data_IF_190846842713
#
_entry.id   IF_190846842713
#
_cell.length_a   1.000
_cell.length_b   1.000
_cell.length_c   1.000
_cell.angle_alpha   90.00
_cell.angle_beta   90.00
_cell.angle_gamma   90.00
#
_symmetry.space_group_name_H-M   'P 1'
#
loop_
_entity.id
_entity.type
_entity.pdbx_description
1 polymer ?
#
# COMPACT_ATOMS: atom_id res chain seq x y z
N UNK A 1 -20.19 6.38 15.43
CA UNK A 1 -18.86 6.85 15.22
C UNK A 1 -18.21 6.15 13.84
N UNK A 2 -17.79 6.97 12.90
CA UNK A 2 -16.73 5.53 12.18
C UNK A 2 -16.19 4.91 12.98
N UNK A 3 -15.51 3.70 12.77
CA UNK A 3 -14.72 3.07 13.48
C UNK A 3 -13.34 3.89 13.34
N UNK A 4 -12.60 4.22 14.88
CA UNK A 4 -11.02 4.54 14.92
C UNK A 4 -10.55 4.50 13.93
N UNK A 5 -9.88 4.52 12.84
CA UNK A 5 -8.62 4.13 12.07
C UNK A 5 -7.43 4.23 12.84
N UNK A 6 -7.09 3.15 13.17
CA UNK A 6 -6.49 2.20 14.66
C UNK A 6 -4.94 1.81 13.06
N UNK A 7 -3.63 1.76 13.36
CA UNK A 7 -2.50 1.18 12.55
C UNK A 7 -2.54 0.07 13.04
N UNK A 8 -2.66 -0.81 12.13
CA UNK A 8 -2.43 -2.15 12.03
C UNK A 8 -1.34 -3.18 11.19
N UNK A 9 -0.93 -4.18 11.91
CA UNK A 9 0.61 -4.52 11.35
C UNK A 9 0.19 -5.75 11.07
N UNK A 10 -0.84 -6.24 10.32
CA UNK A 10 -1.42 -7.47 9.30
C UNK A 10 -0.28 -7.77 8.39
N UNK A 11 0.28 -9.11 8.45
CA UNK A 11 1.07 -9.09 7.27
C UNK A 11 0.05 -9.94 6.41
N UNK A 12 -1.02 -10.52 6.20
CA UNK A 12 -1.80 -10.98 5.91
C UNK A 12 -2.66 -9.92 4.92
N UNK A 13 -3.17 -8.79 5.54
CA UNK A 13 -3.63 -7.86 4.95
C UNK A 13 -3.06 -7.17 3.61
N UNK A 14 -1.59 -7.50 3.68
CA UNK A 14 -0.58 -6.95 2.69
C UNK A 14 -0.50 -8.10 1.95
N UNK A 15 -0.06 -9.10 2.34
CA UNK A 15 -0.13 -10.78 1.38
C UNK A 15 -1.32 -10.95 0.60
N UNK A 16 -2.81 -10.90 0.78
CA UNK A 16 -3.30 -10.36 0.27
C UNK A 16 -3.57 -10.02 -1.03
N UNK A 17 -3.19 -8.71 -0.51
CA UNK A 17 -3.35 -7.62 -1.61
C UNK A 17 -2.14 -7.36 -2.87
N UNK A 18 -0.85 -8.14 -2.35
CA UNK A 18 0.32 -7.93 -3.09
C UNK A 18 1.03 -9.68 -2.96
N UNK A 19 0.68 -10.61 -3.43
CA UNK A 19 1.39 -11.47 -3.09
C UNK A 19 2.74 -11.64 -3.01
N UNK A 20 3.41 -11.12 -3.64
CA UNK A 20 4.42 -10.94 -4.17
C UNK A 20 5.28 -9.91 -3.45
N UNK A 21 4.76 -9.02 -1.97
CA UNK A 21 5.01 -8.55 -1.54
C UNK A 21 6.91 -9.12 -0.81
N UNK A 22 6.81 -10.06 -0.51
CA UNK A 22 7.61 -10.36 0.85
C UNK A 22 7.55 -10.01 1.78
N UNK A 23 6.17 -9.45 2.26
CA UNK A 23 6.50 -8.25 3.51
C UNK A 23 6.74 -9.26 4.98
N UNK A 24 7.82 -8.90 5.24
CA UNK A 24 8.72 -9.24 6.97
C UNK A 24 7.65 -8.64 8.26
N UNK A 25 7.43 -7.04 8.04
CA UNK A 25 7.22 -6.01 8.86
C UNK A 25 5.64 -5.05 7.92
N UNK A 26 5.28 -4.57 8.88
CA UNK A 26 3.76 -3.70 7.98
C UNK A 26 3.01 -2.90 9.44
N UNK A 27 3.10 -1.45 8.64
CA UNK A 27 2.35 -0.60 9.34
C UNK A 27 1.30 -0.14 8.81
N UNK A 28 -0.12 -0.16 8.50
CA UNK A 28 -1.05 -0.22 7.87
C UNK A 28 -2.08 0.60 8.17
N UNK A 29 -2.69 0.90 7.10
CA UNK A 29 -4.42 2.10 7.51
C UNK A 29 -4.87 2.10 6.77
N UNK A 30 -6.77 1.50 6.87
CA UNK A 30 -7.46 0.78 5.70
C UNK A 30 -8.95 2.23 5.98
N UNK A 31 -9.50 2.76 5.39
CA UNK A 31 -10.20 3.48 5.03
C UNK A 31 -11.22 3.33 4.43
N UNK A 32 -12.78 2.75 4.50
CA UNK A 32 -13.76 3.58 3.24
C UNK A 32 -13.89 5.17 3.11
N UNK A 33 -13.81 5.07 1.52
CA UNK A 33 -14.12 6.28 0.79
C UNK A 33 -15.60 6.81 1.20
N UNK A 34 -16.16 6.28 2.69
CA UNK A 34 -17.71 6.70 2.28
C UNK A 34 -17.47 7.64 3.84
N UNK A 35 -18.24 8.79 3.99
CA UNK A 35 -18.26 9.62 4.95
C UNK A 35 -19.80 8.80 5.69
N UNK A 36 -19.88 8.63 7.02
CA UNK A 36 -20.98 8.03 7.37
C UNK A 36 -22.63 8.73 7.49
N UNK A 37 -22.59 9.79 6.48
CA UNK A 37 -23.77 10.17 6.03
C UNK A 37 -23.86 10.80 4.62
N UNK A 38 -22.85 9.58 3.80
CA UNK A 38 -23.00 9.77 2.72
C UNK A 38 -23.81 8.40 2.14
N UNK A 39 -24.97 8.11 2.83
CA UNK A 39 -25.75 6.67 2.53
C UNK A 39 -26.48 6.47 1.30
N UNK A 40 -25.26 7.14 0.12
CA UNK A 40 -26.57 7.05 -1.51
C UNK A 40 -25.61 6.28 -2.34
N UNK A 41 -24.43 5.82 -1.82
CA UNK A 41 -23.88 5.34 -3.15
C UNK A 41 -24.11 3.77 -2.99
N UNK A 42 -25.19 3.19 -3.83
CA UNK A 42 -25.08 1.67 -3.71
C UNK A 42 -23.74 0.57 -3.94
N UNK A 43 -23.90 -0.04 -3.29
CA UNK A 43 -22.80 -1.79 -3.58
C UNK A 43 -22.99 -1.90 -4.70
N UNK A 44 -21.70 -1.40 -5.99
CA UNK A 44 -20.14 -1.62 -5.18
C UNK A 44 -19.28 -0.73 -5.52
N UNK A 45 -19.62 0.65 -5.48
CA UNK A 45 -19.06 1.89 -5.66
C UNK A 45 -18.62 2.19 -4.27
N UNK A 46 -17.84 1.44 -3.12
CA UNK A 46 -17.29 1.88 -2.50
C UNK A 46 -15.73 1.69 -2.38
N UNK A 47 -14.58 2.62 -3.03
CA UNK A 47 -13.45 2.18 -3.10
C UNK A 47 -12.87 2.61 -1.28
N UNK A 48 -11.93 1.71 -1.24
CA UNK A 48 -11.39 2.16 0.10
C UNK A 48 -9.89 2.89 -0.12
N UNK A 49 -9.38 3.42 0.93
CA UNK A 49 -7.67 3.98 0.76
C UNK A 49 -7.02 3.14 1.72
N UNK A 50 -6.00 2.19 0.99
CA UNK A 50 -5.21 1.44 1.80
C UNK A 50 -3.60 2.63 1.69
N UNK A 51 -3.13 2.62 2.98
CA UNK A 51 -1.68 3.28 3.53
C UNK A 51 -0.83 2.60 4.23
N UNK A 52 0.19 2.51 3.80
CA UNK A 52 1.30 1.40 4.30
C UNK A 52 2.48 1.67 4.11
N UNK A 53 3.56 1.46 5.00
CA UNK A 53 4.93 1.65 5.56
C UNK A 53 4.80 -0.02 5.52
N UNK A 54 5.83 -0.45 4.74
CA UNK A 54 6.53 -2.25 4.79
C UNK A 54 7.75 -2.51 4.81
N UNK A 55 8.75 -3.07 5.94
CA UNK A 55 9.50 -3.77 5.82
C UNK A 55 9.46 -4.99 4.59
N UNK A 56 9.88 -5.13 3.47
CA UNK A 56 9.97 -6.09 2.45
C UNK A 56 11.76 -6.85 2.19
N UNK A 57 11.72 -8.00 1.62
CA UNK A 57 12.41 -9.39 1.52
C UNK A 57 13.51 -7.98 0.56
N UNK A 58 14.41 -8.83 1.02
CA UNK A 58 15.44 -8.80 -0.14
C UNK A 58 15.25 -8.49 -1.75
N UNK A 59 14.55 -10.10 -1.76
CA UNK A 59 14.24 -9.62 -3.38
C UNK A 59 13.66 -8.76 -4.21
N UNK A 60 12.24 -8.71 -3.27
CA UNK A 60 11.26 -7.68 -3.64
C UNK A 60 11.63 -6.46 -3.62
N UNK A 61 12.81 -5.71 -2.74
CA UNK A 61 13.79 -4.48 -2.52
C UNK A 61 14.71 -4.13 -3.61
N UNK A 62 15.18 -5.51 -4.60
CA UNK A 62 15.88 -5.31 -5.60
C UNK A 62 14.99 -5.23 -6.67
N UNK A 63 13.45 -5.96 -6.60
CA UNK A 63 13.12 -6.13 -7.93
C UNK A 63 12.40 -4.77 -8.47
N UNK A 64 11.80 -4.00 -7.38
CA UNK A 64 11.22 -2.52 -7.24
C UNK A 64 12.50 -1.79 -7.35
N UNK A 65 13.86 -1.65 -6.82
CA UNK A 65 15.25 -1.15 -7.24
C UNK A 65 15.54 -1.08 -8.65
N UNK A 66 15.42 -1.78 -9.01
CA UNK A 66 15.71 -1.87 -10.68
C UNK A 66 14.29 -1.50 -11.53
N UNK A 67 13.54 -1.65 -11.20
CA UNK A 67 12.61 -0.34 -11.96
C UNK A 67 12.27 0.65 -11.37
N UNK A 68 12.90 1.28 -10.02
CA UNK A 68 13.09 2.66 -9.48
C UNK A 68 13.25 3.92 -10.48
N UNK A 69 12.55 4.63 -10.49
CA UNK A 69 12.86 6.29 -11.34
C UNK A 69 14.35 7.01 -10.46
N UNK A 70 14.08 8.37 -10.89
CA UNK A 70 14.89 9.03 -9.95
C UNK A 70 14.57 9.19 -8.54
N UNK A 71 15.04 10.02 -7.52
CA UNK A 71 14.60 9.80 -6.53
C UNK A 71 12.96 10.43 -6.14
N UNK A 72 12.58 10.68 -5.09
CA UNK A 72 11.59 10.95 -5.30
C UNK A 72 11.27 12.21 -4.60
N UNK A 73 10.46 13.43 -5.53
CA UNK A 73 10.54 14.93 -4.88
C UNK A 73 9.53 15.07 -3.78
N UNK A 74 8.57 13.92 -3.39
CA UNK A 74 7.75 13.49 -1.95
C UNK A 74 7.83 12.29 -2.02
N UNK A 75 7.83 11.90 -0.94
CA UNK A 75 6.81 10.69 -0.44
C UNK A 75 5.59 10.28 -0.62
N UNK A 76 4.73 9.43 -0.28
CA UNK A 76 3.81 9.43 -1.20
C UNK A 76 2.78 9.44 0.00
N UNK A 77 1.71 10.17 0.13
CA UNK A 77 0.86 10.77 1.00
C UNK A 77 0.12 10.23 1.69
N UNK A 78 1.49 9.38 2.65
CA UNK A 78 0.04 8.47 3.83
C UNK A 78 -0.40 9.21 5.03
N UNK A 79 -1.01 8.05 5.61
CA UNK A 79 -1.78 9.03 6.97
C UNK A 79 -0.59 9.40 7.75
N UNK A 80 -1.44 10.51 8.43
CA UNK A 80 0.07 10.85 9.43
C UNK A 80 0.33 10.15 10.54
N UNK A 81 -0.53 9.37 11.15
CA UNK A 81 -0.09 8.08 12.06
C UNK A 81 1.11 7.43 11.61
N UNK A 82 1.31 7.00 10.31
CA UNK A 82 2.24 6.21 9.92
C UNK A 82 3.23 6.96 10.06
N UNK A 83 3.31 8.27 9.94
CA UNK A 83 4.74 8.66 9.49
C UNK A 83 5.87 8.40 10.73
N UNK A 84 5.36 7.96 12.10
CA UNK A 84 6.70 7.72 12.72
C UNK A 84 6.97 6.32 12.76
N UNK A 85 6.53 5.30 11.74
CA UNK A 85 7.24 4.29 11.26
C UNK A 85 8.27 4.59 9.90
N UNK A 86 7.97 5.74 9.38
CA UNK A 86 8.95 6.54 8.61
C UNK A 86 10.27 6.38 8.61
N UNK A 87 11.44 5.54 8.33
CA UNK A 87 12.76 6.62 9.09
C UNK A 87 13.44 8.02 8.44
N UNK A 88 13.89 8.55 9.32
CA UNK A 88 13.93 9.92 8.53
C UNK A 88 15.77 9.46 8.14
N UNK A 89 16.66 8.61 8.25
CA UNK A 89 17.12 7.63 7.38
C UNK A 89 17.74 7.53 6.66
N UNK A 90 16.37 6.89 6.02
CA UNK A 90 15.90 5.98 4.70
C UNK A 90 16.23 7.19 3.93
N UNK A 91 17.22 6.85 2.48
CA UNK A 91 16.77 7.34 1.35
C UNK A 91 15.77 6.50 0.21
N UNK A 92 14.47 7.37 -0.55
CA UNK A 92 13.71 7.08 -0.69
C UNK A 92 13.92 7.50 -2.23
N UNK A 93 13.72 6.34 -3.48
CA UNK A 93 12.97 6.12 -4.72
C UNK A 93 11.88 6.03 -4.93
N UNK A 94 11.17 6.56 -5.95
CA UNK A 94 9.95 6.44 -6.97
C UNK A 94 9.75 5.44 -8.01
N UNK A 95 8.78 4.53 -7.14
CA UNK A 95 8.73 3.11 -8.45
C UNK A 95 7.46 3.23 -9.43
N UNK A 96 6.97 3.22 -10.22
CA UNK A 96 6.01 3.53 -11.45
C UNK A 96 5.05 2.42 -11.02
N UNK A 97 3.81 3.16 -10.87
CA UNK A 97 2.64 2.48 -10.79
C UNK A 97 2.64 1.31 -11.30
N UNK A 98 2.43 1.15 -12.83
CA UNK A 98 2.38 -0.24 -13.61
C UNK A 98 3.32 -0.71 -12.87
N UNK A 99 4.81 -0.48 -12.68
CA UNK A 99 5.61 -1.63 -12.37
C UNK A 99 5.85 -2.11 -11.18
N UNK A 100 4.93 -1.13 -10.26
CA UNK A 100 4.71 -1.26 -8.62
C UNK A 100 3.35 -2.56 -8.83
N UNK A 101 2.68 -2.35 -9.71
CA UNK A 101 1.51 -3.17 -9.52
C UNK A 101 1.89 -4.56 -10.08
N UNK A 102 2.67 -4.65 -11.18
CA UNK A 102 3.39 -5.98 -11.99
C UNK A 102 4.42 -6.63 -11.14
N UNK A 103 5.44 -6.48 -9.97
CA UNK A 103 6.43 -6.63 -9.46
C UNK A 103 5.49 -7.07 -8.13
N UNK A 104 4.59 -6.84 -7.61
CA UNK A 104 3.97 -6.97 -6.45
C UNK A 104 3.00 -7.84 -6.70
N UNK A 105 2.52 -8.40 -7.94
CA UNK A 105 1.53 -8.89 -7.85
C UNK A 105 0.15 -8.67 -8.09
N UNK A 106 -0.12 -7.59 -7.92
CA UNK A 106 -1.69 -6.91 -7.50
C UNK A 106 -2.83 -7.69 -8.52
N UNK A 107 -2.58 -8.18 -9.64
CA UNK A 107 -3.60 -8.73 -10.45
C UNK A 107 -3.72 -10.23 -10.09
N UNK A 108 -3.43 -10.70 -9.12
CA UNK A 108 -3.52 -11.85 -8.11
C UNK A 108 -3.68 -11.93 -6.95
N UNK A 109 -4.12 -10.44 -6.85
CA UNK A 109 -4.89 -10.51 -5.19
C UNK A 109 -5.83 -10.99 -4.69
N UNK A 110 -5.66 -12.05 -3.65
CA UNK A 110 -6.54 -13.01 -2.63
C UNK A 110 -7.56 -12.38 -2.05
N UNK A 111 -8.39 -11.61 -1.93
CA UNK A 111 -9.30 -10.75 -1.25
C UNK A 111 -10.58 -11.35 -1.26
N UNK A 112 -11.34 -11.33 -0.56
CA UNK A 112 -12.67 -12.12 0.55
C UNK A 112 -13.62 -11.43 -0.33
N UNK A 113 -14.11 -12.57 -1.15
CA UNK A 113 -15.28 -12.19 -1.86
C UNK A 113 -14.81 -12.35 -3.90
N UNK A 114 -13.11 -12.23 -3.86
CA UNK A 114 -13.22 -12.57 -5.46
C UNK A 114 -13.19 -11.13 -6.01
N UNK A 115 -14.23 -10.59 -5.80
CA UNK A 115 -14.85 -9.32 -6.48
C UNK A 115 -13.49 -7.60 -6.33
N UNK A 116 -13.23 -8.29 -4.86
CA UNK A 116 -12.52 -6.96 -4.73
C UNK A 116 -11.02 -6.72 -5.62
N UNK A 117 -10.65 -5.87 -6.06
CA UNK A 117 -9.31 -5.80 -7.01
C UNK A 117 -8.78 -4.47 -5.85
N UNK A 118 -7.48 -4.83 -6.08
CA UNK A 118 -6.47 -3.59 -5.37
C UNK A 118 -5.13 -3.43 -6.98
N UNK A 119 -5.10 -1.80 -5.92
CA UNK A 119 -4.21 -1.12 -7.25
C UNK A 119 -3.10 -0.53 -6.12
N UNK A 120 -2.25 -0.46 -6.75
CA UNK A 120 -0.90 0.07 -6.13
C UNK A 120 -1.34 1.64 -6.92
N UNK A 121 -1.31 2.51 -5.99
CA UNK A 121 -1.10 4.21 -6.59
C UNK A 121 -0.65 4.81 -6.24
N UNK A 122 0.67 4.84 -5.69
CA UNK A 122 2.16 5.75 -5.38
C UNK A 122 2.86 4.75 -4.24
N UNK A 123 4.31 4.36 -5.00
CA UNK A 123 5.04 3.69 -4.10
C UNK A 123 6.59 4.39 -4.25
N UNK A 124 7.03 4.19 -2.98
CA UNK A 124 8.32 5.19 -2.34
C UNK A 124 8.97 3.57 -2.09
N UNK A 125 10.50 3.85 -2.76
CA UNK A 125 11.04 2.37 -1.92
C UNK A 125 12.50 2.83 -1.39
N UNK A 126 12.83 2.46 -0.22
CA UNK A 126 14.47 2.63 0.21
C UNK A 126 14.81 1.64 0.18
N UNK A 127 16.11 1.53 -0.37
CA UNK A 127 16.82 -0.13 -0.89
C UNK A 127 17.39 -0.42 0.23
N UNK A 128 18.30 1.02 1.39
CA UNK A 128 18.81 1.31 2.08
C UNK A 128 18.55 0.20 3.03
N UNK A 129 17.17 0.76 3.98
CA UNK A 129 16.25 0.17 4.53
C UNK A 129 15.29 -1.07 4.48
N UNK A 130 15.46 -1.55 2.77
CA UNK A 130 14.16 -2.36 2.28
C UNK A 130 12.51 -2.10 3.11
N UNK A 131 12.51 -0.81 2.98
CA UNK A 131 11.24 -0.45 3.11
C UNK A 131 10.73 0.32 2.16
N UNK A 132 9.33 0.06 2.05
CA UNK A 132 8.10 0.72 1.22
C UNK A 132 7.32 1.62 2.15
N UNK A 133 7.19 2.68 1.28
CA UNK A 133 6.12 3.30 1.62
C UNK A 133 4.90 3.83 0.23
N UNK A 134 3.88 3.64 0.80
CA UNK A 134 2.81 3.00 -0.43
C UNK A 134 1.10 3.96 0.46
N UNK A 135 0.88 4.17 -1.39
CA UNK A 135 -0.68 4.23 -1.15
C UNK A 135 -0.86 3.35 -2.41
N UNK A 136 -2.62 3.21 -1.80
CA UNK A 136 -3.14 2.09 -3.08
C UNK A 136 -4.53 2.58 -2.91
N UNK A 137 -5.52 1.91 -3.53
CA UNK A 137 -6.68 1.78 -3.56
C UNK A 137 -7.22 0.12 -3.89
N UNK A 138 -8.28 -0.45 -3.17
CA UNK A 138 -9.09 -1.37 -3.24
C UNK A 138 -10.57 -0.76 -3.78
N UNK A 139 -10.78 -1.39 -4.85
CA UNK A 139 -12.18 -1.24 -5.72
C UNK A 139 -13.45 -2.75 -5.86
N UNK A 140 -14.09 -2.59 -5.54
CA UNK A 140 -15.27 -4.11 -5.66
C UNK A 140 -15.28 -4.00 -7.10
N UNK A 141 -15.53 -4.89 -7.63
CA UNK A 141 -15.98 -5.23 -9.13
C UNK A 141 -17.80 -5.94 -9.16
#
# INVERSE_FOLDING_TARGET
>A
MPDPLTVQTSLDSVTSRMPAMGATGTHLVMQERVKKNESRLPEPDRPYWFHAVIEVDQATSRALGDAATTAPDLLPPIHPDLHQYVPQECTFVTVPESDANRILDTENADLVGGSERFTVDELALSTDCNLVVMVGTGHYS
#
